data_IF_092698440001
#
_entry.id   IF_092698440001
#
_cell.length_a   1.000
_cell.length_b   1.000
_cell.length_c   1.000
_cell.angle_alpha   90.00
_cell.angle_beta   90.00
_cell.angle_gamma   90.00
#
_symmetry.space_group_name_H-M   'P 1'
#
loop_
_entity.id
_entity.type
_entity.pdbx_description
1 polymer ?
#
# COMPACT_ATOMS: atom_id res chain seq x y z
N UNK A 1 22.74 -33.61 -28.09
CA UNK A 1 21.84 -32.62 -27.68
C UNK A 1 21.15 -33.36 -26.67
N UNK A 2 21.77 -33.25 -25.02
CA UNK A 2 21.70 -34.10 -23.82
C UNK A 2 19.77 -33.60 -23.59
N UNK A 3 19.27 -35.30 -23.69
CA UNK A 3 18.50 -34.89 -23.08
C UNK A 3 17.90 -34.68 -21.46
N UNK A 4 19.07 -34.43 -20.86
CA UNK A 4 18.90 -34.36 -19.16
C UNK A 4 18.30 -32.99 -18.72
N UNK A 5 17.68 -31.69 -19.50
CA UNK A 5 17.68 -30.79 -18.69
C UNK A 5 15.53 -30.62 -18.67
N UNK A 6 15.12 -31.26 -20.34
CA UNK A 6 13.54 -31.42 -20.22
C UNK A 6 13.20 -32.06 -19.01
N UNK A 7 13.81 -33.64 -18.57
CA UNK A 7 13.15 -34.52 -17.77
C UNK A 7 13.35 -34.04 -16.26
N UNK A 8 13.78 -32.89 -15.84
CA UNK A 8 14.09 -32.23 -14.37
C UNK A 8 13.06 -31.88 -14.30
N UNK A 9 12.03 -30.91 -15.65
CA UNK A 9 11.14 -29.78 -15.32
C UNK A 9 9.94 -30.25 -14.48
N UNK A 10 9.60 -31.66 -14.53
CA UNK A 10 8.30 -32.09 -14.03
C UNK A 10 8.90 -32.28 -12.14
N UNK A 11 9.93 -32.88 -11.97
CA UNK A 11 10.22 -32.95 -10.67
C UNK A 11 10.39 -31.82 -9.96
N UNK A 12 10.86 -31.13 -10.49
CA UNK A 12 11.05 -29.65 -9.99
C UNK A 12 9.67 -29.02 -9.95
N UNK A 13 8.97 -29.12 -10.58
CA UNK A 13 7.55 -28.28 -10.20
C UNK A 13 6.85 -29.56 -9.32
N UNK A 14 6.99 -30.58 -8.66
CA UNK A 14 6.28 -31.40 -7.92
C UNK A 14 7.18 -31.05 -6.82
N UNK A 15 8.36 -30.83 -6.65
CA UNK A 15 8.83 -30.25 -5.30
C UNK A 15 8.39 -29.12 -5.17
N UNK A 16 8.17 -27.97 -6.21
CA UNK A 16 7.91 -27.03 -5.69
C UNK A 16 6.32 -26.93 -5.41
N UNK A 17 5.67 -27.72 -5.62
CA UNK A 17 4.22 -27.75 -5.21
C UNK A 17 4.01 -28.63 -4.42
N UNK A 18 5.44 -29.44 -3.34
CA UNK A 18 5.32 -29.84 -2.29
C UNK A 18 5.72 -29.24 -1.35
N UNK A 19 6.86 -28.45 -1.49
CA UNK A 19 6.81 -27.24 -0.33
C UNK A 19 6.25 -26.43 -0.55
N UNK A 20 5.46 -25.75 -1.46
CA UNK A 20 4.52 -24.66 -1.25
C UNK A 20 3.10 -25.40 -0.89
N UNK A 21 2.46 -26.69 -0.81
CA UNK A 21 1.28 -26.74 -0.34
C UNK A 21 1.03 -27.96 0.89
N UNK A 22 2.51 -27.54 1.68
CA UNK A 22 2.48 -28.19 2.74
C UNK A 22 2.88 -27.38 4.13
N UNK A 23 3.06 -26.29 3.66
CA UNK A 23 3.61 -25.20 5.33
C UNK A 23 2.21 -24.38 5.17
N UNK A 24 1.35 -24.89 6.23
CA UNK A 24 0.14 -24.14 6.66
C UNK A 24 0.87 -22.96 7.08
N UNK A 25 1.58 -22.46 7.76
CA UNK A 25 2.24 -21.36 8.19
C UNK A 25 2.63 -20.34 7.34
N UNK A 26 3.18 -20.59 6.11
CA UNK A 26 3.23 -19.70 4.99
C UNK A 26 2.18 -19.61 4.29
N UNK A 27 0.89 -20.48 4.33
CA UNK A 27 0.02 -19.83 3.95
C UNK A 27 -0.80 -19.18 4.83
N UNK A 28 -0.95 -19.05 6.05
CA UNK A 28 -1.48 -18.25 6.90
C UNK A 28 -0.49 -17.04 6.96
N UNK A 29 0.24 -16.44 6.37
CA UNK A 29 1.64 -15.29 5.90
C UNK A 29 1.14 -14.83 4.82
N UNK A 30 0.23 -15.37 3.78
CA UNK A 30 -0.43 -15.08 2.52
C UNK A 30 -1.96 -14.31 2.96
N UNK A 31 -2.64 -14.54 3.98
CA UNK A 31 -4.21 -13.84 3.82
C UNK A 31 -3.64 -12.44 4.83
N UNK A 32 -4.51 -12.07 4.06
CA UNK A 32 -4.67 -10.58 4.44
C UNK A 32 -5.82 -9.82 5.71
N UNK A 33 -4.83 -9.54 6.82
CA UNK A 33 -5.30 -9.19 8.02
C UNK A 33 -7.12 -8.79 7.95
N UNK A 34 -8.33 -9.27 8.65
CA UNK A 34 -9.18 -8.71 9.20
C UNK A 34 -8.74 -7.21 8.74
N UNK A 35 -7.76 -6.72 9.33
CA UNK A 35 -7.85 -5.31 9.08
C UNK A 35 -6.50 -4.98 9.89
N UNK A 36 -5.30 -4.26 9.09
CA UNK A 36 -3.97 -4.19 9.30
C UNK A 36 -4.24 -2.81 10.03
N UNK A 37 -4.11 -2.71 11.75
CA UNK A 37 -4.33 -1.84 12.78
C UNK A 37 -3.27 -0.95 12.85
N UNK A 38 -2.02 -1.14 12.38
CA UNK A 38 -0.92 -0.40 12.16
C UNK A 38 -0.99 0.69 10.58
N UNK A 39 -1.83 0.17 10.22
CA UNK A 39 -2.01 1.01 8.86
C UNK A 39 -3.39 1.84 9.14
N UNK A 40 -4.25 1.41 9.80
CA UNK A 40 -5.24 2.12 10.45
C UNK A 40 -5.22 3.26 11.41
N UNK A 41 -4.00 2.71 12.03
CA UNK A 41 -3.52 4.21 13.34
C UNK A 41 -2.99 5.39 12.51
N UNK A 42 -2.22 4.96 11.34
CA UNK A 42 -1.41 5.58 10.63
C UNK A 42 -2.20 6.46 10.05
N UNK A 43 -3.54 6.03 9.51
CA UNK A 43 -3.93 6.64 8.73
C UNK A 43 -5.28 7.93 9.90
N UNK A 44 -5.22 7.14 10.35
CA UNK A 44 -5.87 8.16 11.63
C UNK A 44 -5.10 9.13 12.46
N UNK A 45 -4.09 8.90 12.47
CA UNK A 45 -3.31 9.51 13.17
C UNK A 45 -2.90 11.07 12.11
N UNK A 46 -2.54 10.61 10.54
CA UNK A 46 -2.42 11.88 9.66
C UNK A 46 -3.73 12.46 9.29
N UNK A 47 -4.87 12.09 9.64
CA UNK A 47 -6.35 12.78 9.55
C UNK A 47 -6.21 13.62 10.79
N UNK A 48 -6.20 12.95 11.74
CA UNK A 48 -5.99 13.60 13.16
C UNK A 48 -5.19 15.14 13.13
N UNK A 49 -3.57 15.22 12.20
CA UNK A 49 -2.81 16.00 12.84
C UNK A 49 -2.84 17.14 11.45
N UNK A 50 -3.37 16.77 10.52
CA UNK A 50 -4.14 17.90 9.51
C UNK A 50 -5.40 18.69 9.64
N UNK A 51 -6.26 18.15 10.57
CA UNK A 51 -7.55 18.65 11.29
C UNK A 51 -6.56 19.61 12.15
N UNK A 52 -6.29 19.13 13.18
CA UNK A 52 -5.60 19.54 13.85
C UNK A 52 -4.62 21.29 13.54
N UNK A 53 -3.90 20.92 12.91
CA UNK A 53 -3.09 21.88 12.12
C UNK A 53 -3.49 22.72 11.69
N UNK A 54 -4.95 22.26 10.90
CA UNK A 54 -5.56 23.52 10.19
C UNK A 54 -6.23 24.51 10.88
N UNK A 55 -7.03 23.43 12.49
CA UNK A 55 -7.79 24.41 12.69
C UNK A 55 -6.77 25.53 13.82
N UNK A 56 -5.56 25.09 14.48
CA UNK A 56 -4.88 25.58 15.50
C UNK A 56 -4.50 26.57 14.63
N UNK A 57 -4.00 26.92 13.45
CA UNK A 57 -3.55 28.02 11.90
C UNK A 57 -4.57 28.91 12.15
N UNK A 58 -6.20 28.41 12.10
CA UNK A 58 -7.02 29.24 11.69
C UNK A 58 -7.16 30.27 13.25
N UNK A 59 -7.09 29.56 14.28
CA UNK A 59 -7.16 30.34 15.05
C UNK A 59 -6.06 31.16 15.32
N UNK A 60 -5.52 31.40 14.39
CA UNK A 60 -4.15 31.80 14.91
C UNK A 60 -3.34 31.50 15.81
N UNK A 61 -2.90 30.19 16.56
CA UNK A 61 -2.67 29.71 18.00
C UNK A 61 -0.95 29.16 17.18
N UNK A 62 -0.80 28.55 16.03
CA UNK A 62 -0.09 27.85 15.28
C UNK A 62 0.69 28.80 14.22
N UNK A 63 1.15 29.07 13.57
CA UNK A 63 2.57 29.58 12.82
C UNK A 63 2.71 28.68 11.98
N UNK A 64 2.31 28.99 10.50
CA UNK A 64 2.20 28.60 9.20
C UNK A 64 3.09 27.60 8.64
N UNK A 65 4.80 27.89 9.67
CA UNK A 65 5.58 26.98 9.30
C UNK A 65 5.53 25.99 10.10
N UNK A 66 4.85 25.86 11.01
CA UNK A 66 4.64 24.64 12.09
C UNK A 66 3.19 23.76 11.66
N UNK A 67 2.36 24.43 10.94
CA UNK A 67 1.52 23.48 10.24
C UNK A 67 2.07 23.18 9.00
N UNK A 68 2.74 23.73 8.26
CA UNK A 68 3.58 23.31 7.07
C UNK A 68 4.24 22.04 7.34
N UNK A 69 5.15 21.95 8.22
CA UNK A 69 5.78 20.98 8.52
C UNK A 69 4.68 19.49 9.48
N UNK A 70 3.70 19.67 10.06
CA UNK A 70 2.70 18.94 10.50
C UNK A 70 2.40 18.27 9.17
N UNK A 71 1.73 19.03 8.33
CA UNK A 71 1.08 18.43 7.37
C UNK A 71 1.84 17.81 6.57
N UNK A 72 3.07 18.35 6.30
CA UNK A 72 3.94 17.48 5.26
C UNK A 72 3.98 16.05 5.85
N UNK A 73 4.52 16.05 7.43
CA UNK A 73 4.71 14.47 7.79
C UNK A 73 3.06 13.81 7.68
N UNK A 74 2.19 14.45 7.79
CA UNK A 74 0.64 13.42 7.59
C UNK A 74 0.22 13.20 6.24
N UNK A 75 0.79 14.09 5.10
CA UNK A 75 0.88 13.70 3.69
C UNK A 75 2.03 12.40 3.54
N UNK A 76 3.19 12.69 3.95
CA UNK A 76 4.20 11.31 4.05
C UNK A 76 3.34 10.10 4.68
N UNK A 77 2.91 10.27 5.53
CA UNK A 77 2.20 8.87 6.35
C UNK A 77 1.06 8.50 5.62
N UNK A 78 0.15 9.61 4.68
CA UNK A 78 -0.38 8.86 3.68
C UNK A 78 -0.11 8.73 2.80
N UNK A 79 0.75 9.07 2.46
CA UNK A 79 1.13 8.15 0.97
C UNK A 79 1.44 6.45 1.01
N UNK A 80 2.07 6.36 2.25
CA UNK A 80 2.30 4.86 2.86
C UNK A 80 0.97 4.00 3.16
N UNK A 81 -0.11 5.03 3.38
CA UNK A 81 -1.50 4.51 3.52
C UNK A 81 -2.18 3.83 2.36
N UNK A 82 -2.21 5.02 1.33
CA UNK A 82 -2.30 4.78 0.02
C UNK A 82 -1.40 3.52 -0.87
N UNK A 83 -0.14 3.68 -0.76
CA UNK A 83 0.44 2.51 -0.97
C UNK A 83 -0.32 0.72 -0.65
N UNK A 84 -0.07 0.66 1.14
CA UNK A 84 -0.93 -0.24 1.42
C UNK A 84 -2.89 -0.34 1.00
N UNK A 85 -3.44 0.63 0.74
CA UNK A 85 -4.54 0.29 -0.22
C UNK A 85 -4.57 0.00 -1.64
N UNK A 86 -3.44 0.23 -1.91
CA UNK A 86 -3.23 0.38 -3.86
C UNK A 86 -2.96 -1.66 -3.89
N UNK A 87 -2.21 -2.51 -3.07
CA UNK A 87 -1.64 -3.72 -2.50
C UNK A 87 -2.94 -4.09 -1.55
N UNK A 88 -4.15 -3.70 -1.53
CA UNK A 88 -5.38 -4.42 -0.77
C UNK A 88 -4.70 -4.93 0.38
N UNK A 89 -3.56 -4.59 0.81
CA UNK A 89 -2.54 -4.83 2.40
C UNK A 89 -3.60 -4.43 3.41
N UNK A 90 -4.27 -3.18 3.83
CA UNK A 90 -5.21 -2.82 4.45
C UNK A 90 -6.13 -3.74 5.51
N UNK A 91 -6.73 -4.74 4.28
CA UNK A 91 -7.69 -5.51 4.63
C UNK A 91 -8.21 -6.44 3.80
N UNK A 92 -8.63 -7.67 4.31
CA UNK A 92 -9.02 -8.85 3.59
C UNK A 92 -10.55 -8.04 2.73
N UNK A 93 -11.43 -7.15 3.48
CA UNK A 93 -12.52 -6.78 2.43
C UNK A 93 -12.10 -5.35 1.52
N UNK A 94 -12.14 -5.61 0.16
CA UNK A 94 -11.61 -4.88 -0.81
C UNK A 94 -12.42 -3.58 0.03
N UNK A 95 -13.47 -3.45 0.00
CA UNK A 95 -14.26 -1.90 0.38
C UNK A 95 -13.58 -1.10 1.29
N UNK A 96 -12.94 -1.70 2.43
CA UNK A 96 -12.13 -1.27 3.38
C UNK A 96 -10.68 -0.52 2.66
N UNK A 97 -10.03 -1.28 1.78
CA UNK A 97 -9.02 -0.73 0.80
C UNK A 97 -9.08 0.41 0.00
N UNK A 98 -10.49 0.15 -0.47
CA UNK A 98 -10.77 1.04 -1.28
C UNK A 98 -11.19 2.40 -0.94
N UNK A 99 -12.08 2.38 -0.07
CA UNK A 99 -12.19 3.99 1.29
C UNK A 99 -11.30 4.14 1.70
N UNK A 100 -10.20 3.70 2.31
CA UNK A 100 -8.71 4.19 2.75
C UNK A 100 -8.39 4.80 2.11
N UNK A 101 -7.69 3.88 0.58
CA UNK A 101 -6.97 4.39 -0.23
C UNK A 101 -7.17 5.78 -1.36
N UNK A 102 -9.10 5.63 -1.36
CA UNK A 102 -9.47 7.01 -1.94
C UNK A 102 -9.01 8.01 -1.25
N UNK A 103 -9.68 8.01 0.31
CA UNK A 103 -9.69 9.17 1.27
C UNK A 103 -8.12 9.72 1.32
N UNK A 104 -7.32 8.55 1.32
CA UNK A 104 -5.76 8.87 1.46
C UNK A 104 -5.20 9.70 0.37
N UNK A 105 -5.74 9.63 -1.09
CA UNK A 105 -5.23 10.21 -1.96
C UNK A 105 -5.69 11.17 -2.13
N UNK A 106 -6.97 11.43 -1.84
CA UNK A 106 -7.90 12.74 -2.54
C UNK A 106 -7.14 13.98 -1.14
N UNK A 107 -6.62 13.23 0.34
CA UNK A 107 -6.30 14.22 1.01
C UNK A 107 -4.79 14.80 0.34
N UNK A 108 -3.98 13.45 -0.33
CA UNK A 108 -2.69 13.62 -0.21
C UNK A 108 -2.53 14.38 -2.08
N UNK A 109 -3.12 13.90 -2.97
CA UNK A 109 -3.52 14.67 -4.80
C UNK A 109 -4.61 14.90 -5.13
N UNK A 110 -5.68 15.75 -4.33
CA UNK A 110 -7.24 15.51 -4.90
C UNK A 110 -7.66 15.61 -6.03
N UNK A 111 -6.47 16.05 -7.33
CA UNK A 111 -6.97 15.93 -8.68
C UNK A 111 -6.43 14.74 -9.48
N UNK A 112 -6.34 13.56 -8.70
CA UNK A 112 -5.87 12.29 -8.86
C UNK A 112 -6.65 11.40 -8.40
N UNK A 113 -7.47 10.19 -9.66
CA UNK A 113 -8.09 8.99 -8.63
C UNK A 113 -7.61 7.93 -8.39
N UNK A 114 -7.83 7.34 -7.21
CA UNK A 114 -7.03 6.44 -6.57
C UNK A 114 -6.63 5.46 -7.91
N UNK A 115 -7.51 4.62 -8.76
CA UNK A 115 -7.79 3.83 -9.52
C UNK A 115 -6.31 4.19 -10.40
N UNK A 116 -6.45 5.68 -10.98
CA UNK A 116 -5.40 5.65 -11.71
C UNK A 116 -3.73 5.42 -11.12
N UNK A 117 -4.18 6.16 -9.50
CA UNK A 117 -2.46 6.08 -8.96
C UNK A 117 -2.25 4.29 -8.46
N UNK A 118 -3.08 3.80 -8.30
CA UNK A 118 -2.78 2.14 -8.41
C UNK A 118 -2.23 1.42 -9.77
N UNK A 119 -3.01 2.21 -10.54
CA UNK A 119 -2.77 1.17 -11.70
C UNK A 119 -1.34 1.37 -12.31
N UNK A 120 -0.93 2.79 -12.12
CA UNK A 120 -0.20 3.27 -12.62
C UNK A 120 1.43 2.69 -11.50
N UNK A 121 1.46 2.27 -10.10
CA UNK A 121 1.90 1.87 -9.50
C UNK A 121 2.13 0.44 -9.06
N UNK A 122 1.30 -0.19 -10.08
CA UNK A 122 1.25 -1.60 -10.15
C UNK A 122 2.02 -1.73 -11.31
N UNK A 123 1.96 -0.88 -12.16
CA UNK A 123 2.91 -0.88 -13.48
C UNK A 123 4.25 -0.58 -12.73
N UNK A 124 4.53 0.01 -12.23
CA UNK A 124 5.76 0.28 -11.72
C UNK A 124 6.42 -1.09 -11.07
N UNK A 125 5.73 -1.85 -10.21
CA UNK A 125 5.80 -2.82 -9.54
C UNK A 125 6.09 -3.88 -10.60
N UNK A 126 5.41 -3.80 -11.56
CA UNK A 126 5.70 -4.88 -13.01
C UNK A 126 6.54 -4.53 -14.02
N UNK A 127 7.11 -3.42 -13.71
CA UNK A 127 8.13 -3.17 -14.83
C UNK A 127 9.60 -2.35 -14.24
N UNK A 128 9.45 -2.84 -13.22
CA UNK A 128 10.70 -1.39 -12.04
C UNK A 128 11.67 -1.62 -12.79
N UNK A 129 12.92 -0.36 -13.42
CA UNK A 129 13.44 0.07 -13.84
C UNK A 129 14.06 -0.71 -15.91
N UNK A 130 12.45 -0.91 -16.09
CA UNK A 130 12.48 -1.21 -17.60
C UNK A 130 12.08 -0.22 -18.24
N UNK A 131 12.17 -0.52 -19.61
CA UNK A 131 11.59 0.55 -20.52
C UNK A 131 10.30 0.85 -20.44
N UNK A 132 9.47 0.31 -19.92
CA UNK A 132 8.05 0.29 -19.58
C UNK A 132 7.49 0.87 -18.35
N UNK A 133 8.47 0.81 -17.47
CA UNK A 133 7.99 1.06 -15.96
C UNK A 133 7.09 3.16 -16.32
N UNK A 134 6.46 3.57 -15.35
CA UNK A 134 6.00 5.09 -16.12
C UNK A 134 6.44 5.90 -14.96
#
# INVERSE_FOLDING_TARGET
MNATTVDRLPQVRHAHAALMGKDEYFESLLEAPALALPTIALFALAVAIIVAATALTLEGRWPLWAATLANGFAMYTLFSVAHDGSHRAISRYPLVNEAIGRIAIMLLLPIAPFEGVRWIHMQHHRYTNGDQDP
#
